data_IF_768318176504
#
_entry.id   IF_768318176504
#
_cell.length_a   1.000
_cell.length_b   1.000
_cell.length_c   1.000
_cell.angle_alpha   90.00
_cell.angle_beta   90.00
_cell.angle_gamma   90.00
#
_symmetry.space_group_name_H-M   'P 1'
#
loop_
_entity.id
_entity.type
_entity.pdbx_description
1 polymer ?
#
# COMPACT_ATOMS: atom_id res chain seq x y z
N UNK A 1 13.27 4.80 -28.54
CA UNK A 1 12.42 5.24 -29.14
C UNK A 1 11.12 5.51 -27.96
N UNK A 2 11.31 4.71 -26.58
CA UNK A 2 10.65 4.35 -25.41
C UNK A 2 11.36 5.71 -24.49
N UNK A 3 12.93 5.66 -24.43
CA UNK A 3 13.80 6.14 -23.60
C UNK A 3 12.91 7.69 -23.33
N UNK A 4 12.75 8.54 -24.48
CA UNK A 4 11.97 9.37 -24.49
C UNK A 4 10.48 9.85 -24.44
N UNK A 5 9.90 8.99 -24.72
CA UNK A 5 8.54 8.72 -23.88
C UNK A 5 7.97 8.61 -22.43
N UNK A 6 8.86 7.70 -22.20
CA UNK A 6 8.94 7.48 -20.41
C UNK A 6 9.34 9.11 -19.29
N UNK A 7 10.54 9.12 -19.60
CA UNK A 7 11.06 10.56 -18.57
C UNK A 7 10.32 11.49 -19.11
N UNK A 8 9.80 12.36 -20.15
CA UNK A 8 9.57 13.31 -20.52
C UNK A 8 8.05 13.27 -19.98
N UNK A 9 6.97 12.21 -19.65
CA UNK A 9 5.71 12.11 -19.59
C UNK A 9 5.53 12.16 -18.39
N UNK A 10 6.92 12.17 -17.36
CA UNK A 10 6.46 12.18 -15.57
C UNK A 10 7.68 13.56 -15.30
N UNK A 11 7.67 14.53 -15.76
CA UNK A 11 8.30 15.83 -15.09
C UNK A 11 9.72 15.55 -14.03
N UNK A 12 10.62 14.78 -14.90
CA UNK A 12 11.76 14.40 -13.98
C UNK A 12 11.29 13.90 -12.27
N UNK A 13 10.04 12.94 -12.00
CA UNK A 13 9.62 12.17 -11.01
C UNK A 13 10.26 10.72 -11.34
N UNK A 14 11.06 10.12 -10.23
CA UNK A 14 11.57 8.92 -10.99
C UNK A 14 10.57 8.12 -9.52
N UNK A 15 9.70 8.59 -8.75
CA UNK A 15 9.25 7.58 -7.72
C UNK A 15 8.42 6.70 -8.19
N UNK A 16 8.07 5.55 -7.31
CA UNK A 16 7.33 4.33 -7.77
C UNK A 16 5.29 4.94 -7.50
N UNK A 17 5.30 5.60 -6.87
CA UNK A 17 3.90 5.88 -6.76
C UNK A 17 3.35 6.77 -7.92
N UNK A 18 4.10 7.85 -7.88
CA UNK A 18 3.80 9.25 -8.65
C UNK A 18 4.48 9.73 -10.13
N UNK A 19 5.17 9.00 -10.25
CA UNK A 19 6.33 8.85 -11.01
C UNK A 19 6.88 7.19 -12.23
N UNK A 20 7.99 7.70 -13.06
CA UNK A 20 8.42 6.71 -13.96
C UNK A 20 8.57 5.33 -13.51
N UNK A 21 9.26 5.06 -11.95
CA UNK A 21 8.82 3.95 -11.07
C UNK A 21 7.67 2.84 -11.26
N UNK A 22 6.21 3.11 -11.43
CA UNK A 22 4.92 2.61 -11.57
C UNK A 22 4.86 2.58 -12.99
N UNK A 23 5.33 3.01 -13.95
CA UNK A 23 5.16 2.56 -15.03
C UNK A 23 6.34 1.69 -15.55
N UNK A 24 7.52 1.76 -15.16
CA UNK A 24 8.37 0.61 -15.04
C UNK A 24 7.79 -0.76 -14.68
N UNK A 25 7.04 -0.39 -13.56
CA UNK A 25 6.16 -2.01 -12.67
C UNK A 25 5.56 -2.33 -13.84
N UNK A 26 4.61 -1.56 -14.42
CA UNK A 26 3.92 -1.60 -15.56
C UNK A 26 4.50 -2.37 -16.81
N UNK A 27 5.52 -1.81 -17.12
CA UNK A 27 5.76 -2.49 -18.24
C UNK A 27 7.19 -3.81 -17.81
N UNK A 28 7.50 -4.06 -16.72
CA UNK A 28 8.09 -4.96 -16.12
C UNK A 28 7.11 -6.33 -15.58
N UNK A 29 6.15 -6.01 -15.43
CA UNK A 29 4.61 -7.22 -15.72
C UNK A 29 4.51 -7.27 -17.16
N UNK A 30 3.72 -6.29 -17.93
CA UNK A 30 3.90 -6.49 -19.22
C UNK A 30 5.29 -7.44 -20.24
N UNK A 31 6.16 -7.27 -20.03
CA UNK A 31 7.78 -8.25 -20.59
C UNK A 31 7.10 -9.73 -19.72
N UNK A 32 6.52 -9.88 -18.67
CA UNK A 32 6.20 -11.02 -17.98
C UNK A 32 5.26 -12.03 -18.41
N UNK A 33 4.32 -10.85 -19.03
CA UNK A 33 3.51 -11.87 -19.73
C UNK A 33 3.70 -12.08 -20.94
N UNK A 34 4.77 -11.66 -21.92
CA UNK A 34 5.44 -11.83 -23.24
C UNK A 34 4.72 -10.34 -24.05
N UNK A 35 4.99 -9.55 -23.72
CA UNK A 35 4.18 -8.11 -24.22
C UNK A 35 5.40 -6.81 -24.62
N UNK A 36 6.11 -7.04 -23.78
CA UNK A 36 7.55 -6.13 -23.97
C UNK A 36 8.88 -6.63 -23.56
N UNK A 37 9.55 -6.05 -24.52
CA UNK A 37 10.91 -6.28 -24.82
C UNK A 37 11.87 -6.02 -23.53
N UNK A 38 13.05 -6.86 -23.29
CA UNK A 38 13.68 -6.82 -21.73
C UNK A 38 14.31 -5.90 -21.95
N UNK A 39 15.26 -5.88 -23.19
CA UNK A 39 16.23 -4.68 -23.57
C UNK A 39 15.43 -2.86 -23.28
N UNK A 40 14.12 -3.10 -24.09
CA UNK A 40 13.60 -1.44 -23.55
C UNK A 40 13.81 -1.23 -22.14
N UNK A 41 13.14 -2.32 -21.28
CA UNK A 41 13.23 -2.42 -20.26
C UNK A 41 14.08 -1.91 -18.97
N UNK A 42 15.61 -2.44 -19.73
CA UNK A 42 16.77 -2.38 -18.99
C UNK A 42 17.50 -0.65 -19.18
N UNK A 43 17.06 -0.18 -20.62
CA UNK A 43 17.45 0.51 -20.93
C UNK A 43 16.93 2.45 -20.11
N UNK A 44 15.23 1.58 -19.81
CA UNK A 44 14.38 2.47 -19.15
C UNK A 44 14.94 2.76 -17.88
N UNK A 45 15.27 1.47 -16.85
CA UNK A 45 15.77 1.58 -15.50
C UNK A 45 17.07 1.87 -15.79
N UNK A 46 17.89 2.09 -16.61
CA UNK A 46 19.28 2.41 -16.42
C UNK A 46 18.78 4.22 -16.63
N UNK A 47 18.26 4.62 -17.34
CA UNK A 47 18.00 6.05 -17.79
C UNK A 47 17.70 6.56 -16.22
N UNK A 48 16.43 6.11 -15.53
CA UNK A 48 15.89 5.84 -14.51
C UNK A 48 17.52 6.20 -13.40
N UNK A 49 17.88 5.25 -13.43
CA UNK A 49 19.41 5.28 -12.15
C UNK A 49 20.28 6.39 -12.58
N UNK A 50 20.33 6.89 -13.59
CA UNK A 50 21.24 7.97 -13.81
C UNK A 50 20.66 9.32 -13.86
N UNK A 51 19.30 9.68 -13.77
CA UNK A 51 19.10 10.57 -13.49
C UNK A 51 18.51 10.68 -12.09
N UNK A 52 18.41 9.29 -11.34
CA UNK A 52 18.11 9.52 -10.07
C UNK A 52 19.80 9.96 -9.12
N UNK A 53 21.14 10.14 -9.86
CA UNK A 53 22.20 10.10 -9.37
C UNK A 53 22.53 11.55 -9.97
N UNK A 54 21.92 12.22 -10.70
CA UNK A 54 21.84 13.49 -10.99
C UNK A 54 21.56 14.34 -9.92
N UNK A 55 20.59 13.68 -9.37
CA UNK A 55 19.86 15.19 -8.52
C UNK A 55 21.04 15.38 -7.34
N UNK A 56 20.95 16.43 -7.07
CA UNK A 56 21.18 17.24 -5.85
C UNK A 56 20.32 16.88 -4.14
N UNK A 57 19.21 16.39 -4.69
CA UNK A 57 18.33 16.35 -3.73
C UNK A 57 17.42 15.26 -3.99
N UNK A 58 17.24 14.22 -3.35
CA UNK A 58 16.01 12.83 -3.03
C UNK A 58 15.28 13.15 -1.71
N UNK A 59 13.73 12.72 -2.39
CA UNK A 59 12.98 12.45 -1.73
C UNK A 59 13.04 11.41 -0.79
N UNK A 60 13.08 11.02 0.51
CA UNK A 60 13.75 9.42 1.14
C UNK A 60 12.16 8.77 1.21
N UNK A 61 10.64 9.00 0.89
CA UNK A 61 9.82 8.36 1.45
C UNK A 61 9.45 7.02 0.55
N UNK A 62 8.52 6.41 0.69
CA UNK A 62 7.98 5.67 0.27
C UNK A 62 6.93 5.74 -1.27
N UNK A 63 6.21 7.14 -1.35
CA UNK A 63 5.50 7.44 -1.79
C UNK A 63 6.10 8.42 -3.02
N UNK A 64 6.86 9.25 -3.09
CA UNK A 64 7.62 9.99 -4.20
C UNK A 64 9.18 9.93 -3.77
N UNK A 65 9.77 8.88 -3.13
CA UNK A 65 11.18 9.14 -3.14
C UNK A 65 12.23 7.43 -3.40
N UNK A 66 12.86 7.51 -2.64
CA UNK A 66 14.32 6.36 -3.08
C UNK A 66 13.76 4.90 -2.06
N UNK A 67 13.03 5.06 -1.31
CA UNK A 67 12.42 4.32 -0.48
C UNK A 67 11.46 3.22 -1.37
N UNK A 68 10.75 3.84 -1.77
CA UNK A 68 9.92 3.03 -2.91
C UNK A 68 10.52 2.73 -4.39
N UNK A 69 11.19 3.82 -4.86
CA UNK A 69 12.29 3.10 -5.83
C UNK A 69 13.11 2.10 -5.22
N UNK A 70 13.67 1.88 -4.81
CA UNK A 70 14.53 0.75 -4.38
C UNK A 70 13.46 -0.43 -4.13
N UNK A 71 12.14 -0.17 -3.15
CA UNK A 71 11.79 -1.34 -3.33
C UNK A 71 11.48 -2.22 -4.55
N UNK A 72 11.21 -1.28 -5.51
CA UNK A 72 10.53 -1.31 -6.77
C UNK A 72 12.20 -2.67 -7.56
N UNK A 73 13.20 -1.79 -7.45
CA UNK A 73 14.48 -2.72 -7.73
C UNK A 73 14.86 -3.92 -7.01
N UNK A 74 14.36 -4.18 -5.95
CA UNK A 74 13.94 -5.49 -5.44
C UNK A 74 13.20 -6.43 -5.94
N UNK A 75 12.02 -5.87 -6.19
CA UNK A 75 10.72 -6.67 -6.61
C UNK A 75 11.66 -6.97 -8.11
N UNK A 76 12.06 -6.72 -9.03
CA UNK A 76 12.47 -6.53 -10.40
C UNK A 76 13.93 -7.97 -10.05
N UNK A 77 14.37 -7.77 -8.75
CA UNK A 77 16.04 -8.71 -8.50
C UNK A 77 15.01 -10.33 -8.31
N UNK A 78 14.37 -10.47 -7.45
CA UNK A 78 13.71 -11.16 -6.90
C UNK A 78 13.18 -11.83 -7.79
N UNK A 79 12.22 -11.06 -9.14
CA UNK A 79 11.58 -11.81 -10.20
C UNK A 79 12.77 -12.16 -11.25
N UNK A 80 13.90 -12.31 -11.31
CA UNK A 80 15.04 -12.29 -12.37
C UNK A 80 15.17 -11.91 -13.89
N UNK A 81 14.38 -10.62 -13.08
CA UNK A 81 14.36 -8.97 -14.17
C UNK A 81 15.92 -8.36 -14.00
N UNK A 82 16.09 -8.52 -13.25
CA UNK A 82 17.51 -7.33 -12.79
C UNK A 82 18.87 -8.09 -11.61
N UNK A 83 19.85 -7.97 -12.24
CA UNK A 83 21.22 -8.76 -11.68
C UNK A 83 21.91 -7.83 -11.21
N UNK A 84 21.98 -7.47 -10.00
CA UNK A 84 23.34 -6.53 -9.11
C UNK A 84 23.35 -7.26 -7.91
N UNK A 85 24.95 -6.89 -7.62
CA UNK A 85 25.49 -7.37 -6.31
C UNK A 85 24.85 -6.30 -5.11
N UNK A 86 23.60 -7.18 -4.73
CA UNK A 86 22.64 -6.40 -3.22
C UNK A 86 23.77 -5.51 -2.50
N UNK A 87 24.23 -6.29 -1.76
CA UNK A 87 25.14 -5.13 -0.51
C UNK A 87 26.03 -3.77 -0.90
N UNK A 88 26.43 -4.06 -2.52
CA UNK A 88 27.09 -2.92 -2.82
C UNK A 88 26.10 -1.82 -3.87
N UNK A 89 25.07 -2.50 -4.11
CA UNK A 89 23.79 -1.43 -4.85
C UNK A 89 23.41 -0.63 -3.64
N UNK A 90 22.98 -1.13 -2.94
CA UNK A 90 22.07 -0.38 -1.91
C UNK A 90 23.12 0.17 -0.47
N UNK A 91 24.54 0.07 -0.40
CA UNK A 91 25.32 0.44 0.69
C UNK A 91 25.00 1.91 0.52
N UNK A 92 25.09 2.86 -0.02
CA UNK A 92 24.67 4.64 -0.02
C UNK A 92 23.10 4.58 0.48
N UNK A 93 22.20 4.32 -0.24
CA UNK A 93 21.04 3.91 0.01
C UNK A 93 20.14 3.73 1.31
N UNK A 94 21.13 2.42 1.76
CA UNK A 94 21.25 2.19 3.59
C UNK A 94 21.25 3.03 4.27
N UNK A 95 22.42 3.95 3.81
CA UNK A 95 23.30 5.27 4.79
C UNK A 95 22.70 5.82 4.98
N UNK A 96 21.65 6.87 3.37
CA UNK A 96 20.72 7.88 3.54
C UNK A 96 19.44 7.53 4.26
N UNK A 97 18.86 6.65 3.88
CA UNK A 97 17.67 6.33 4.44
C UNK A 97 17.41 6.19 5.63
N UNK A 98 18.56 5.71 6.57
CA UNK A 98 19.01 5.00 7.66
C UNK A 98 18.92 6.77 8.51
N UNK A 99 19.74 7.50 7.74
CA UNK A 99 19.53 8.58 8.59
C UNK A 99 18.48 9.61 8.41
N UNK A 100 17.67 9.55 7.24
CA UNK A 100 16.27 10.04 6.99
C UNK A 100 15.36 9.64 7.67
N UNK A 101 15.18 8.03 8.58
CA UNK A 101 14.66 7.72 9.00
C UNK A 101 14.77 8.34 10.81
N UNK A 102 15.80 8.91 11.25
CA UNK A 102 16.52 9.27 11.94
C UNK A 102 15.56 10.21 12.46
N UNK A 103 15.80 11.43 11.40
CA UNK A 103 15.23 12.60 11.24
C UNK A 103 13.44 12.80 10.88
N UNK A 104 12.85 11.51 10.62
CA UNK A 104 11.52 11.48 10.51
C UNK A 104 11.11 10.96 12.18
N UNK A 105 11.66 10.29 12.46
CA UNK A 105 11.16 10.06 14.22
C UNK A 105 11.40 11.04 14.86
N UNK A 106 12.47 11.63 15.00
CA UNK A 106 12.65 12.76 15.65
C UNK A 106 12.01 13.97 15.54
N UNK A 107 11.30 14.11 14.25
CA UNK A 107 10.38 15.20 14.18
C UNK A 107 8.65 14.63 14.40
N UNK A 108 8.25 13.11 14.74
CA UNK A 108 7.61 12.85 15.23
C UNK A 108 6.77 12.19 13.78
N UNK A 109 7.53 11.96 12.61
CA UNK A 109 6.62 12.16 11.35
C UNK A 109 7.09 10.31 10.87
N UNK A 110 5.74 10.04 11.49
CA UNK A 110 5.85 8.13 11.31
C UNK A 110 4.87 7.63 10.18
N UNK A 111 4.65 9.00 9.87
CA UNK A 111 3.25 8.44 8.55
C UNK A 111 3.74 7.25 7.13
N UNK A 112 2.96 6.33 7.05
CA UNK A 112 3.70 5.42 5.79
C UNK A 112 3.93 5.76 4.64
N UNK A 113 3.25 6.80 3.91
CA UNK A 113 3.59 7.42 2.38
C UNK A 113 4.95 7.93 2.50
N UNK A 114 4.80 9.05 3.34
CA UNK A 114 5.69 10.30 3.76
C UNK A 114 6.49 10.50 4.68
N UNK A 115 6.90 9.32 5.48
CA UNK A 115 7.46 9.09 6.82
C UNK A 115 8.10 7.80 7.48
N UNK A 116 8.80 7.76 8.61
CA UNK A 116 9.24 6.87 9.30
C UNK A 116 8.78 5.35 8.86
N UNK A 117 7.41 4.86 8.60
CA UNK A 117 6.76 3.63 8.06
C UNK A 117 7.27 3.34 7.14
N UNK A 118 7.29 4.29 5.91
CA UNK A 118 7.49 3.69 4.86
C UNK A 118 9.19 3.36 4.73
N UNK A 119 9.92 3.92 5.25
CA UNK A 119 11.40 3.63 5.20
C UNK A 119 11.42 2.52 5.79
N UNK A 120 10.65 2.23 7.02
CA UNK A 120 10.80 0.78 7.59
C UNK A 120 10.49 -0.78 6.67
N UNK A 121 9.61 -0.20 5.87
CA UNK A 121 9.38 -1.18 4.42
C UNK A 121 10.44 -1.73 4.29
N UNK A 122 11.46 -0.50 3.55
CA UNK A 122 12.58 -0.73 2.48
C UNK A 122 13.52 -1.80 3.71
N UNK A 123 13.75 -0.87 4.64
CA UNK A 123 15.02 -1.50 5.95
C UNK A 123 14.02 -3.23 6.32
N UNK A 124 12.77 -3.91 6.29
CA UNK A 124 11.95 -4.96 6.37
C UNK A 124 12.81 -5.81 5.51
N UNK A 125 12.14 -5.50 4.25
CA UNK A 125 12.77 -6.34 3.11
C UNK A 125 14.53 -6.13 2.81
N UNK A 126 15.20 -4.96 3.18
CA UNK A 126 16.87 -5.51 3.64
C UNK A 126 17.22 -6.63 4.81
N UNK A 127 16.33 -6.81 5.83
CA UNK A 127 16.79 -7.55 6.38
C UNK A 127 17.41 -6.72 7.75
N UNK A 128 17.29 -5.65 7.90
CA UNK A 128 17.97 -4.42 8.97
C UNK A 128 17.51 -4.78 10.24
N UNK A 129 17.70 -5.15 10.76
CA UNK A 129 17.38 -5.48 12.17
C UNK A 129 17.26 -3.81 13.18
N UNK A 130 18.20 -3.34 13.23
CA UNK A 130 18.62 -2.10 13.91
C UNK A 130 17.49 -0.95 13.66
N UNK A 131 17.49 -0.61 12.21
CA UNK A 131 16.15 0.32 11.51
C UNK A 131 14.60 -0.15 12.23
N UNK A 132 14.64 -1.99 11.86
CA UNK A 132 13.14 -2.36 12.87
C UNK A 132 13.55 -1.97 13.95
N UNK A 133 14.50 -2.29 14.50
CA UNK A 133 13.38 -2.13 16.39
C UNK A 133 13.84 -0.73 16.28
N UNK A 134 14.09 0.49 16.14
CA UNK A 134 14.12 1.61 16.18
C UNK A 134 13.17 2.18 16.00
N UNK A 135 12.00 1.74 14.75
CA UNK A 135 11.28 1.69 14.62
C UNK A 135 9.77 1.32 15.98
N UNK A 136 10.21 -0.10 16.29
CA UNK A 136 9.30 -0.80 17.00
C UNK A 136 9.49 -0.19 18.63
N UNK A 137 10.69 0.70 18.88
CA UNK A 137 10.88 1.73 20.16
C UNK A 137 10.18 2.80 20.06
N UNK A 138 10.40 3.42 18.77
CA UNK A 138 9.68 4.73 18.44
C UNK A 138 7.87 4.35 18.72
N UNK A 139 7.40 3.37 18.24
CA UNK A 139 5.53 3.14 18.38
C UNK A 139 5.87 2.75 19.43
N UNK A 140 6.57 2.37 20.26
CA UNK A 140 6.33 1.78 21.67
C UNK A 140 5.97 3.04 22.70
N UNK A 141 7.23 3.85 22.57
CA UNK A 141 7.27 4.84 23.19
C UNK A 141 5.86 6.24 22.51
N UNK A 142 5.43 6.09 21.79
CA UNK A 142 4.62 7.02 21.24
C UNK A 142 3.29 6.58 21.49
N UNK A 143 3.01 5.12 21.95
CA UNK A 143 2.04 4.76 21.86
C UNK A 143 0.81 5.56 23.05
N UNK A 144 -0.76 5.59 22.68
CA UNK A 144 -1.27 6.15 23.75
C UNK A 144 -1.86 5.00 24.53
N UNK A 145 -1.15 4.39 25.42
CA UNK A 145 -2.13 3.08 25.89
C UNK A 145 -3.34 3.26 27.28
N UNK A 146 -4.59 2.79 26.99
CA UNK A 146 -5.65 3.05 27.70
C UNK A 146 -6.60 2.07 27.34
N UNK A 147 -7.67 1.56 28.09
CA UNK A 147 -8.64 0.37 28.06
C UNK A 147 -8.19 -0.72 27.35
N UNK A 148 -6.96 -1.28 27.02
CA UNK A 148 -6.27 -2.34 26.46
C UNK A 148 -6.16 -1.91 24.91
N UNK A 149 -6.42 -0.88 24.60
CA UNK A 149 -6.07 -0.47 23.08
C UNK A 149 -4.53 0.30 22.92
N UNK A 150 -4.05 0.56 22.22
CA UNK A 150 -2.51 1.32 21.74
C UNK A 150 -2.93 2.11 20.34
N UNK A 151 -3.31 3.12 20.58
CA UNK A 151 -3.66 4.53 19.14
C UNK A 151 -2.34 5.19 19.01
N UNK A 152 -2.00 5.86 18.03
CA UNK A 152 -1.20 6.68 17.80
C UNK A 152 -1.83 8.02 17.26
N UNK A 153 -1.74 9.22 17.47
CA UNK A 153 -2.06 10.84 17.46
C UNK A 153 -1.09 10.75 15.67
N UNK A 154 -1.76 11.11 15.01
CA UNK A 154 -1.09 11.96 14.29
C UNK A 154 -1.90 13.40 13.69
N UNK A 155 -1.02 14.50 13.65
CA UNK A 155 -1.65 15.50 12.73
C UNK A 155 -2.39 15.43 11.73
N UNK A 156 -3.66 15.60 10.93
CA UNK A 156 -4.18 15.63 10.26
C UNK A 156 -4.48 17.49 9.68
N UNK A 157 -3.86 17.13 8.62
CA UNK A 157 -3.86 18.71 7.50
C UNK A 157 -5.39 19.35 7.54
N UNK A 158 -6.26 18.10 7.06
CA UNK A 158 -7.73 18.28 6.95
C UNK A 158 -8.42 19.32 7.63
N UNK A 159 -8.34 19.24 8.99
CA UNK A 159 -8.76 19.61 10.32
C UNK A 159 -7.65 20.73 10.75
N UNK A 160 -6.20 20.81 10.71
CA UNK A 160 -5.03 21.50 11.17
C UNK A 160 -5.39 20.83 12.68
N UNK A 161 -5.33 19.79 12.97
CA UNK A 161 -5.39 19.22 14.13
C UNK A 161 -4.99 17.64 14.68
N UNK A 162 -4.79 17.38 15.77
CA UNK A 162 -4.35 16.38 16.24
C UNK A 162 -5.47 15.40 15.80
N UNK A 163 -5.68 14.34 15.75
CA UNK A 163 -6.36 13.24 15.82
C UNK A 163 -5.74 11.50 15.33
N UNK A 164 -6.80 11.18 16.36
CA UNK A 164 -6.58 8.82 15.54
C UNK A 164 -7.03 8.78 14.49
N UNK A 165 -6.32 8.91 12.84
CA UNK A 165 -6.17 8.34 12.21
C UNK A 165 -6.49 7.50 11.99
N UNK A 166 -7.44 6.29 10.92
CA UNK A 166 -8.06 5.23 11.42
C UNK A 166 -7.00 4.58 10.40
N UNK A 167 -7.10 5.21 8.85
CA UNK A 167 -6.39 5.02 7.03
C UNK A 167 -5.49 4.08 7.24
N UNK A 168 -5.65 3.12 5.84
CA UNK A 168 -4.48 2.52 6.00
C UNK A 168 -3.11 2.98 5.30
N UNK A 169 -3.22 4.71 4.22
CA UNK A 169 -2.00 5.14 3.87
C UNK A 169 -1.40 6.56 4.70
N UNK A 170 -2.66 6.38 6.19
CA UNK A 170 -1.62 7.62 6.77
C UNK A 170 -2.12 7.64 8.17
N UNK A 171 -2.75 6.24 8.10
CA UNK A 171 -3.09 6.36 9.98
C UNK A 171 -2.58 4.90 10.85
N UNK A 172 -3.66 4.43 11.86
CA UNK A 172 -3.35 4.10 12.22
C UNK A 172 -3.07 2.08 12.02
N UNK A 173 -3.92 1.67 10.75
CA UNK A 173 -4.04 0.72 10.33
C UNK A 173 -2.73 0.32 9.43
N UNK A 174 -1.75 1.29 9.51
CA UNK A 174 -0.62 1.48 8.73
C UNK A 174 0.22 0.97 9.87
N UNK A 175 0.35 1.62 10.76
CA UNK A 175 1.60 1.02 11.84
C UNK A 175 0.72 -0.79 12.04
N UNK A 176 -0.52 -1.01 12.36
CA UNK A 176 -1.17 -2.37 12.30
C UNK A 176 -0.32 -3.16 11.12
N UNK A 177 -0.08 -2.36 10.02
CA UNK A 177 0.30 -3.44 8.73
C UNK A 177 1.59 -3.77 8.98
N UNK A 178 2.43 -2.73 9.63
CA UNK A 178 4.05 -2.52 9.55
C UNK A 178 4.01 -4.23 10.93
N UNK A 179 2.84 -4.16 11.71
CA UNK A 179 3.62 -4.96 12.48
C UNK A 179 3.03 -6.60 12.57
N UNK A 180 2.40 -6.22 11.59
CA UNK A 180 1.86 -7.76 10.29
C UNK A 180 3.31 -8.31 10.27
N UNK A 181 3.72 -7.17 8.87
CA UNK A 181 4.53 -7.74 8.52
C UNK A 181 6.18 -7.94 8.82
N UNK A 182 6.31 -7.24 9.98
CA UNK A 182 7.47 -7.86 10.91
C UNK A 182 7.55 -8.97 11.42
N UNK A 183 6.19 -9.45 11.49
CA UNK A 183 5.74 -11.06 12.67
C UNK A 183 5.86 -11.94 11.32
N UNK A 184 5.64 -11.66 10.14
CA UNK A 184 5.32 -12.26 8.69
C UNK A 184 6.74 -13.16 8.43
N UNK A 185 8.24 -11.59 8.89
CA UNK A 185 9.33 -11.77 8.13
C UNK A 185 10.14 -12.30 9.30
N UNK A 186 9.16 -12.92 10.53
CA UNK A 186 10.15 -13.32 11.43
C UNK A 186 11.00 -12.78 12.32
N UNK A 187 10.37 -11.51 12.88
CA UNK A 187 11.16 -9.95 13.17
C UNK A 187 11.09 -10.95 14.90
N UNK A 188 12.07 -10.68 15.28
CA UNK A 188 12.26 -11.36 17.03
C UNK A 188 12.30 -10.13 17.90
N UNK A 189 11.35 -10.00 18.21
CA UNK A 189 10.98 -8.75 19.07
C UNK A 189 9.85 -9.22 19.85
N UNK A 190 9.95 -9.37 21.13
CA UNK A 190 8.87 -9.87 22.46
C UNK A 190 7.61 -9.06 22.33
N UNK A 191 8.00 -7.75 21.87
CA UNK A 191 6.88 -6.77 22.03
C UNK A 191 5.84 -6.29 20.93
N UNK A 192 5.96 -7.16 20.16
CA UNK A 192 5.47 -7.24 19.12
C UNK A 192 3.88 -7.95 19.01
N UNK A 193 3.73 -8.81 19.74
CA UNK A 193 2.57 -9.48 19.95
C UNK A 193 1.81 -8.43 20.95
N UNK A 194 2.43 -7.48 22.23
CA UNK A 194 1.32 -6.84 22.52
C UNK A 194 1.37 -5.60 21.95
N UNK A 195 1.46 -4.81 21.19
CA UNK A 195 1.83 -3.94 20.41
C UNK A 195 0.60 -4.76 18.95
N UNK A 196 0.67 -5.32 18.51
CA UNK A 196 -0.21 -5.34 17.58
C UNK A 196 -1.57 -6.28 18.28
N UNK A 197 -1.66 -6.76 19.31
CA UNK A 197 -3.03 -7.22 19.73
C UNK A 197 -3.68 -5.55 20.51
N UNK A 198 -3.00 -4.56 21.45
CA UNK A 198 -3.32 -3.44 21.47
C UNK A 198 -3.79 -2.51 20.12
N UNK A 199 -3.70 -2.69 19.32
CA UNK A 199 -3.77 -1.53 18.16
C UNK A 199 -5.27 -2.49 17.26
N UNK A 200 -5.63 -4.19 17.41
CA UNK A 200 -6.17 -4.56 17.24
C UNK A 200 -7.62 -3.90 18.50
N UNK A 201 -7.34 -4.23 19.64
CA UNK A 201 -8.12 -3.91 19.72
C UNK A 201 -8.70 -2.39 20.29
N UNK A 202 -8.01 -1.22 19.46
CA UNK A 202 -7.93 0.13 19.20
C UNK A 202 -9.26 -0.14 18.16
N UNK A 203 -9.09 -0.89 17.10
CA UNK A 203 -10.42 -1.19 15.97
C UNK A 203 -11.62 -1.83 16.78
N UNK A 204 -11.33 -2.69 17.33
CA UNK A 204 -12.56 -3.47 17.99
C UNK A 204 -13.43 -2.30 19.19
N UNK A 205 -12.69 -1.51 19.86
CA UNK A 205 -13.58 -0.57 20.84
C UNK A 205 -14.04 0.69 19.79
N UNK A 206 -13.59 0.64 18.88
CA UNK A 206 -14.31 1.84 17.50
C UNK A 206 -15.07 1.19 16.52
N UNK A 207 -15.50 0.24 16.30
CA UNK A 207 -16.39 -0.28 15.65
C UNK A 207 -17.74 0.18 15.91
N UNK A 208 -18.10 1.07 14.78
CA UNK A 208 -19.55 1.91 14.64
C UNK A 208 -20.35 0.97 13.35
N UNK A 209 -21.75 1.36 13.97
CA UNK A 209 -22.47 0.06 12.82
C UNK A 209 -23.75 1.40 12.69
N UNK A 210 -23.61 1.88 11.15
CA UNK A 210 -24.11 2.92 10.63
C UNK A 210 -25.23 2.14 9.51
N UNK A 211 -26.40 2.61 9.72
CA UNK A 211 -27.14 1.67 8.65
C UNK A 211 -26.79 2.08 7.01
N UNK A 212 -25.89 1.09 6.44
CA UNK A 212 -25.72 0.78 5.35
C UNK A 212 -24.13 0.74 4.83
N UNK A 213 -23.17 -0.19 5.97
CA UNK A 213 -21.85 -0.52 5.78
C UNK A 213 -20.51 0.38 5.92
N UNK A 214 -20.74 1.19 7.29
CA UNK A 214 -19.21 1.80 7.65
C UNK A 214 -19.27 1.14 8.88
N UNK A 215 -18.10 0.92 9.33
CA UNK A 215 -17.87 -0.23 10.48
C UNK A 215 -16.01 1.01 10.93
N UNK A 216 -15.78 1.78 10.27
CA UNK A 216 -14.60 2.20 10.84
C UNK A 216 -15.16 3.94 10.76
N UNK A 217 -14.65 4.99 11.25
CA UNK A 217 -14.91 6.00 10.82
C UNK A 217 -13.11 6.85 10.27
N UNK A 218 -13.29 7.81 9.72
CA UNK A 218 -11.75 8.39 8.84
C UNK A 218 -10.86 8.79 9.80
N UNK A 219 -11.38 9.61 10.72
CA UNK A 219 -10.41 9.83 11.58
C UNK A 219 -11.21 10.31 13.01
N UNK A 220 -10.70 10.27 14.07
CA UNK A 220 -11.74 10.58 15.52
C UNK A 220 -10.26 11.72 16.12
N UNK A 221 -11.15 13.66 16.27
CA UNK A 221 -9.87 14.56 17.32
C UNK A 221 -9.83 13.88 18.01
N UNK A 222 -8.75 14.03 19.13
CA UNK A 222 -8.41 13.63 20.34
C UNK A 222 -9.26 14.02 21.38
N UNK A 223 -9.80 15.22 21.55
CA UNK A 223 -10.82 15.60 22.28
C UNK A 223 -12.41 15.48 21.98
N UNK A 224 -12.75 14.43 21.21
CA UNK A 224 -13.64 14.09 20.77
C UNK A 224 -13.64 12.64 21.36
N UNK A 225 -12.71 11.65 21.19
CA UNK A 225 -12.76 10.31 21.44
C UNK A 225 -13.42 10.06 22.21
N UNK A 226 -13.82 10.19 23.50
CA UNK A 226 -14.60 9.70 24.87
C UNK A 226 -15.69 10.27 24.87
N UNK A 227 -16.30 11.40 24.32
CA UNK A 227 -16.98 12.58 24.88
C UNK A 227 -18.16 12.94 23.62
N UNK A 228 -17.97 12.28 22.15
CA UNK A 228 -18.87 12.71 21.44
C UNK A 228 -18.73 11.36 20.40
N UNK A 229 -19.94 11.58 19.76
CA UNK A 229 -20.51 10.26 18.63
C UNK A 229 -19.68 10.87 17.58
N UNK A 230 -19.29 10.43 17.48
CA UNK A 230 -18.34 10.73 15.93
C UNK A 230 -18.72 9.53 14.84
N UNK A 231 -19.83 8.98 14.54
CA UNK A 231 -20.36 8.13 13.34
C UNK A 231 -20.24 8.82 11.81
N UNK A 232 -19.17 8.33 11.34
CA UNK A 232 -18.93 8.70 9.77
C UNK A 232 -18.86 7.77 9.02
N UNK A 233 -19.02 7.87 7.62
CA UNK A 233 -19.43 7.21 6.35
C UNK A 233 -17.70 7.02 5.96
N UNK A 234 -17.80 5.78 5.86
CA UNK A 234 -16.28 5.24 5.50
C UNK A 234 -16.57 4.76 3.81
N UNK A 235 -15.33 5.36 2.85
CA UNK A 235 -15.44 4.64 1.38
C UNK A 235 -14.88 3.33 1.40
N UNK A 236 -15.04 2.52 0.02
CA UNK A 236 -14.62 1.45 -0.15
C UNK A 236 -13.25 1.79 -0.63
N UNK A 237 -12.21 1.79 -0.06
CA UNK A 237 -10.85 1.96 -0.54
C UNK A 237 -9.86 1.53 0.09
N UNK A 238 -8.80 1.75 -0.78
CA UNK A 238 -7.26 1.17 0.27
C UNK A 238 -6.80 2.10 0.94
N UNK A 239 -6.77 3.07 1.33
CA UNK A 239 -6.37 4.19 1.97
C UNK A 239 -6.93 4.33 2.62
N UNK A 240 -8.20 4.47 2.84
CA UNK A 240 -9.24 4.67 4.03
C UNK A 240 -10.52 4.04 3.52
N UNK A 241 -11.37 3.78 4.68
CA UNK A 241 -12.11 3.02 4.85
C UNK A 241 -12.33 1.33 5.29
N UNK A 242 -13.50 0.72 5.55
CA UNK A 242 -13.45 -0.19 5.88
C UNK A 242 -12.88 -1.52 5.00
N UNK A 243 -12.55 -1.55 3.78
CA UNK A 243 -11.76 -2.92 2.84
C UNK A 243 -10.90 -2.37 3.04
N UNK A 244 -9.38 -1.43 3.10
CA UNK A 244 -8.60 -1.78 3.22
C UNK A 244 -7.91 -2.15 5.48
N UNK A 245 -8.59 -1.66 5.72
CA UNK A 245 -9.05 -1.61 7.62
C UNK A 245 -9.19 -3.05 8.26
N UNK A 246 -10.34 -3.62 7.54
CA UNK A 246 -10.27 -5.02 7.74
C UNK A 246 -9.95 -5.82 6.78
N UNK A 247 -9.05 -5.45 5.76
CA UNK A 247 -7.88 -6.56 5.40
C UNK A 247 -6.73 -6.78 6.29
N UNK A 248 -6.39 -5.65 6.84
CA UNK A 248 -5.11 -5.78 7.64
C UNK A 248 -5.63 -6.42 9.17
N UNK A 249 -7.03 -5.58 9.16
CA UNK A 249 -7.22 -6.62 10.78
C UNK A 249 -7.32 -8.31 10.49
N UNK A 250 -7.89 -8.51 9.58
CA UNK A 250 -8.24 -9.59 9.16
C UNK A 250 -6.69 -11.25 8.98
N UNK A 251 -5.72 -9.91 8.73
CA UNK A 251 -4.66 -10.61 8.57
C UNK A 251 -3.98 -10.69 9.96
N UNK A 252 -3.77 -9.37 10.45
CA UNK A 252 -2.93 -9.63 12.01
C UNK A 252 -3.65 -10.68 12.75
N UNK A 253 -4.87 -10.84 12.69
CA UNK A 253 -5.48 -12.00 13.87
C UNK A 253 -5.04 -12.78 13.81
N UNK A 254 -5.35 -13.12 12.11
CA UNK A 254 -4.58 -14.62 11.79
C UNK A 254 -3.26 -14.83 12.42
N UNK A 255 -2.30 -13.81 11.69
CA UNK A 255 -0.77 -14.55 12.14
C UNK A 255 -0.84 -14.48 13.78
N UNK A 256 -1.58 -13.57 14.55
CA UNK A 256 -1.34 -14.00 15.51
C UNK A 256 -2.03 -15.35 16.75
N UNK A 257 -2.94 -16.24 16.07
CA UNK A 257 -3.90 -17.21 15.92
C UNK A 257 -5.05 -16.75 16.77
N UNK A 258 -5.49 -15.54 17.05
CA UNK A 258 -6.52 -15.08 17.24
C UNK A 258 -7.68 -15.22 16.39
N UNK A 259 -8.13 -16.59 17.17
CA UNK A 259 -9.41 -17.04 16.04
C UNK A 259 -10.90 -16.30 16.08
N UNK A 260 -11.37 -15.82 17.64
CA UNK A 260 -12.17 -15.13 17.36
C UNK A 260 -12.38 -13.74 16.82
N UNK A 261 -11.46 -13.16 16.67
CA UNK A 261 -11.05 -11.60 16.09
C UNK A 261 -10.80 -12.34 14.79
N UNK A 262 -9.58 -13.19 14.42
CA UNK A 262 -9.84 -13.66 12.83
C UNK A 262 -11.73 -13.91 12.36
N UNK A 263 -12.16 -14.62 13.06
CA UNK A 263 -13.57 -14.84 12.55
C UNK A 263 -14.48 -13.53 11.97
N UNK A 264 -14.47 -12.45 13.76
CA UNK A 264 -15.29 -11.38 13.47
C UNK A 264 -14.69 -10.74 12.73
N UNK A 265 -13.54 -10.39 11.80
CA UNK A 265 -12.85 -9.61 10.96
C UNK A 265 -13.70 -10.06 9.77
N UNK A 266 -13.05 -11.18 9.02
CA UNK A 266 -13.58 -12.64 8.16
C UNK A 266 -15.33 -11.99 7.69
N UNK A 267 -16.51 -12.16 9.17
CA UNK A 267 -17.53 -11.70 8.65
C UNK A 267 -17.77 -10.59 8.45
N UNK A 268 -16.98 -9.80 8.70
CA UNK A 268 -17.12 -7.94 8.60
C UNK A 268 -16.81 -7.55 6.59
N UNK A 269 -15.71 -8.25 6.62
CA UNK A 269 -15.29 -8.58 5.47
C UNK A 269 -16.34 -8.76 4.46
N UNK A 270 -16.74 -9.71 4.79
CA UNK A 270 -18.17 -10.44 4.12
C UNK A 270 -19.04 -9.49 4.18
N UNK A 271 -19.42 -8.57 4.72
CA UNK A 271 -20.26 -7.52 5.07
C UNK A 271 -19.73 -6.50 3.82
N UNK A 272 -19.10 -6.24 3.54
CA UNK A 272 -18.41 -5.39 2.48
C UNK A 272 -18.80 -5.84 1.18
N UNK A 273 -18.50 -6.73 1.09
CA UNK A 273 -19.14 -7.65 -0.43
C UNK A 273 -20.96 -7.08 -1.05
N UNK A 274 -21.31 -6.55 -0.12
CA UNK A 274 -22.40 -6.07 -0.62
C UNK A 274 -22.64 -4.46 -1.04
N UNK A 275 -21.36 -3.79 -0.70
CA UNK A 275 -21.25 -3.06 -1.04
C UNK A 275 -20.68 -2.53 -2.53
N UNK A 276 -21.84 -2.46 -3.21
CA UNK A 276 -21.76 -1.90 -4.81
C UNK A 276 -22.30 -0.92 -5.47
N UNK A 277 -22.89 -0.14 -4.96
CA UNK A 277 -23.48 1.30 -5.45
C UNK A 277 -22.72 2.38 -5.01
N UNK A 278 -22.86 3.72 -6.19
CA UNK A 278 -21.97 4.80 -5.71
C UNK A 278 -22.36 5.70 -4.27
N UNK A 279 -23.61 5.14 -3.84
CA UNK A 279 -23.97 6.00 -2.51
C UNK A 279 -23.82 5.19 -1.20
N UNK A 280 -23.29 3.83 -1.58
CA UNK A 280 -22.17 2.94 -0.18
C UNK A 280 -21.09 2.80 -0.47
N UNK A 281 -20.39 3.36 -1.77
CA UNK A 281 -19.12 2.78 -1.84
C UNK A 281 -18.06 4.28 -1.95
N UNK A 282 -18.64 5.26 -2.04
CA UNK A 282 -17.46 6.53 -2.47
C UNK A 282 -16.79 6.44 -3.50
N UNK A 283 -16.70 5.74 -4.46
CA UNK A 283 -15.97 5.39 -5.34
C UNK A 283 -16.00 6.52 -6.63
N UNK A 284 -14.71 7.09 -7.39
CA UNK A 284 -15.59 7.91 -7.85
C UNK A 284 -14.57 7.93 -9.58
N UNK A 285 -13.10 6.70 -9.54
CA UNK A 285 -12.52 6.71 -10.14
C UNK A 285 -11.78 4.86 -10.34
N UNK A 286 -10.86 4.92 -10.99
CA UNK A 286 -10.45 3.75 -11.84
C UNK A 286 -8.92 3.41 -11.46
N UNK A 287 -8.71 4.43 -10.23
CA UNK A 287 -7.31 3.78 -9.60
C UNK A 287 -7.09 2.54 -8.61
N UNK A 288 -5.77 2.29 -7.91
CA UNK A 288 -5.45 1.60 -7.45
C UNK A 288 -5.76 2.12 -5.59
N UNK A 289 -5.67 3.54 -5.48
CA UNK A 289 -5.64 4.09 -4.15
C UNK A 289 -6.84 4.18 -3.43
N UNK A 290 -8.06 4.25 -4.39
CA UNK A 290 -9.87 4.86 -3.78
C UNK A 290 -10.90 4.16 -5.17
N UNK A 291 -10.51 3.77 -5.93
CA UNK A 291 -10.64 3.66 -7.42
C UNK A 291 -11.40 1.59 -7.86
N UNK A 292 -11.91 1.66 -8.39
CA UNK A 292 -12.71 0.00 -8.67
C UNK A 292 -11.50 -0.95 -8.96
N UNK A 293 -10.80 -0.51 -9.77
CA UNK A 293 -9.30 -1.34 -9.60
C UNK A 293 -8.50 -1.83 -8.18
N UNK A 294 -8.60 -0.76 -7.43
CA UNK A 294 -7.77 -1.35 -5.70
C UNK A 294 -8.99 -2.20 -5.35
N UNK A 295 -9.78 -1.98 -5.14
CA UNK A 295 -10.93 -2.42 -4.85
C UNK A 295 -11.23 -4.46 -5.11
N UNK A 296 -10.82 -4.38 -6.75
CA UNK A 296 -10.99 -5.52 -7.26
C UNK A 296 -9.91 -5.98 -6.71
N UNK A 297 -8.30 -5.46 -6.95
CA UNK A 297 -6.94 -6.05 -6.13
C UNK A 297 -7.59 -6.47 -4.69
N UNK A 298 -8.03 -5.75 -3.75
CA UNK A 298 -7.90 -6.15 -2.24
C UNK A 298 -8.26 -7.33 -2.15
N UNK A 299 -9.43 -7.24 -2.88
CA UNK A 299 -10.61 -8.84 -2.90
C UNK A 299 -9.90 -10.08 -3.56
N UNK A 300 -9.41 -9.76 -4.64
CA UNK A 300 -8.07 -11.02 -5.06
C UNK A 300 -7.41 -11.05 -4.17
N UNK A 301 -7.18 -10.07 -3.44
CA UNK A 301 -5.66 -10.72 -2.56
C UNK A 301 -6.69 -11.82 -1.23
N UNK A 302 -7.30 -10.83 -0.89
CA UNK A 302 -8.34 -11.54 0.07
C UNK A 302 -8.85 -12.73 0.05
N UNK A 303 -9.50 -12.84 -1.14
CA UNK A 303 -9.83 -14.55 -1.79
C UNK A 303 -8.15 -15.52 -2.17
N UNK A 304 -7.32 -15.32 -2.50
CA UNK A 304 -6.26 -15.99 -2.38
C UNK A 304 -5.83 -16.28 -0.98
N UNK A 305 -5.76 -15.75 -0.02
CA UNK A 305 -5.51 -15.90 1.69
C UNK A 305 -6.74 -16.58 1.94
N UNK A 306 -8.00 -16.65 1.74
CA UNK A 306 -9.23 -17.32 2.65
C UNK A 306 -10.05 -18.22 1.32
N UNK A 307 -9.72 -18.06 0.48
CA UNK A 307 -10.49 -19.06 -0.25
C UNK A 307 -11.87 -19.03 -0.52
N UNK A 308 -12.72 -18.08 0.22
CA UNK A 308 -14.33 -17.55 0.51
C UNK A 308 -14.70 -17.32 -1.05
N UNK A 309 -15.52 -17.51 -1.62
CA UNK A 309 -15.82 -17.69 -3.05
C UNK A 309 -16.40 -16.29 -3.23
N UNK A 310 -17.22 -15.42 -2.34
CA UNK A 310 -18.04 -14.41 -2.38
C UNK A 310 -16.82 -13.30 -2.59
N UNK A 311 -15.48 -13.11 -1.99
CA UNK A 311 -14.78 -12.51 -2.39
C UNK A 311 -13.94 -12.44 -4.22
N UNK A 312 -14.42 -13.60 -4.71
CA UNK A 312 -13.58 -13.54 -5.47
C UNK A 312 -15.06 -13.35 -6.85
N UNK A 313 -15.84 -13.44 -6.59
CA UNK A 313 -17.35 -13.24 -7.36
C UNK A 313 -17.22 -11.47 -7.04
N UNK A 314 -17.35 -10.98 -6.07
CA UNK A 314 -16.69 -9.45 -5.62
C UNK A 314 -15.45 -8.61 -6.07
N UNK A 315 -14.66 -9.53 -6.47
CA UNK A 315 -13.28 -8.95 -7.14
C UNK A 315 -13.91 -9.00 -8.99
N UNK A 316 -14.31 -9.74 -9.23
CA UNK A 316 -15.16 -10.18 -10.61
C UNK A 316 -15.93 -8.85 -10.95
N UNK A 317 -17.11 -8.45 -10.37
CA UNK A 317 -17.81 -7.15 -10.13
C UNK A 317 -16.70 -6.21 -10.00
N UNK A 318 -16.22 -6.05 -10.08
CA UNK A 318 -15.54 -4.52 -9.38
C UNK A 318 -14.32 -4.50 -10.72
N UNK A 319 -13.97 -5.61 -11.01
CA UNK A 319 -13.08 -5.86 -12.70
C UNK A 319 -13.99 -5.02 -13.43
N UNK A 320 -15.01 -6.09 -13.59
CA UNK A 320 -15.84 -5.08 -14.73
C UNK A 320 -16.59 -4.04 -15.10
N UNK A 321 -16.63 -3.36 -13.52
CA UNK A 321 -16.83 -1.81 -13.41
C UNK A 321 -15.50 -1.30 -13.82
N UNK A 322 -14.38 -1.44 -13.35
CA UNK A 322 -13.34 -1.25 -14.08
C UNK A 322 -13.60 -1.03 -15.36
N UNK A 323 -13.44 -1.73 -16.13
CA UNK A 323 -13.67 -2.57 -17.93
C UNK A 323 -14.62 -1.38 -18.12
N UNK A 324 -15.43 -1.21 -17.38
CA UNK A 324 -16.94 -0.97 -18.08
C UNK A 324 -16.54 1.04 -17.87
N UNK A 325 -15.50 1.59 -17.02
CA UNK A 325 -15.56 3.02 -16.73
C UNK A 325 -14.30 3.14 -17.75
N UNK A 326 -13.30 2.12 -17.99
CA UNK A 326 -12.30 2.90 -19.11
C UNK A 326 -12.55 2.30 -20.62
N UNK A 327 -13.75 1.58 -21.13
CA UNK A 327 -14.47 1.72 -22.17
C UNK A 327 -13.60 0.91 -22.98
N UNK A 328 -13.38 1.38 -24.24
CA UNK A 328 -12.77 1.32 -25.31
C UNK A 328 -11.24 1.15 -25.30
N UNK A 329 -10.96 2.16 -24.12
CA UNK A 329 -9.63 2.52 -23.77
C UNK A 329 -8.87 1.21 -22.94
N UNK A 330 -9.10 0.19 -22.73
CA UNK A 330 -8.28 -0.90 -22.37
C UNK A 330 -7.49 -0.80 -22.91
N UNK A 331 -7.14 -1.28 -24.12
CA UNK A 331 -5.84 -1.39 -25.40
C UNK A 331 -4.79 -0.19 -25.37
N UNK A 332 -5.46 1.00 -24.64
CA UNK A 332 -4.44 2.67 -24.57
C UNK A 332 -4.12 2.33 -23.37
N UNK A 333 -5.04 1.90 -21.72
CA UNK A 333 -4.30 1.66 -21.01
C UNK A 333 -2.93 0.68 -21.07
N UNK A 334 -3.39 -0.35 -21.43
CA UNK A 334 -1.80 -1.82 -21.61
C UNK A 334 -1.16 -1.07 -22.34
N UNK A 335 -1.26 -0.02 -23.21
CA UNK A 335 -0.20 0.46 -24.47
C UNK A 335 1.02 1.89 -23.29
N UNK A 336 0.06 1.32 -22.20
CA UNK A 336 0.55 2.88 -21.84
C UNK A 336 0.47 4.52 -22.38
N UNK A 337 -0.37 4.46 -23.13
CA UNK A 337 -0.59 5.64 -24.42
C UNK A 337 -1.16 6.75 -23.49
N UNK A 338 -0.72 7.58 -23.17
CA UNK A 338 -0.89 9.16 -22.90
C UNK A 338 -1.78 9.61 -23.71
N UNK A 339 -3.08 10.14 -23.29
CA UNK A 339 -3.87 10.29 -24.02
C UNK A 339 -4.23 11.70 -23.02
N UNK A 340 -4.31 12.83 -23.29
CA UNK A 340 -4.35 14.32 -23.11
C UNK A 340 -5.04 14.64 -21.83
N UNK A 341 -5.39 13.32 -20.79
CA UNK A 341 -6.61 13.89 -19.69
C UNK A 341 -6.30 12.78 -18.40
N UNK A 342 -4.98 11.72 -18.34
CA UNK A 342 -4.99 10.49 -17.76
C UNK A 342 -3.61 11.17 -17.18
N UNK A 343 -3.72 10.98 -15.91
CA UNK A 343 -2.00 10.40 -15.35
C UNK A 343 -1.52 9.54 -15.07
N UNK A 344 -0.64 9.42 -15.44
CA UNK A 344 0.47 7.88 -15.68
C UNK A 344 0.83 7.49 -14.56
N UNK A 345 0.57 8.20 -13.15
CA UNK A 345 0.87 7.51 -12.25
C UNK A 345 0.66 6.38 -11.57
N UNK A 346 0.97 5.40 -10.47
CA UNK A 346 0.63 4.35 -10.20
C UNK A 346 -0.95 4.25 -9.40
N UNK A 347 -0.61 5.16 -8.59
CA UNK A 347 -1.86 5.03 -7.10
C UNK A 347 -3.21 5.55 -8.15
N UNK A 348 -3.16 6.69 -8.98
CA UNK A 348 -4.78 6.91 -9.62
C UNK A 348 -4.86 7.22 -10.73
N UNK A 349 -3.52 6.85 -11.41
CA UNK A 349 -2.98 6.47 -12.61
C UNK A 349 -3.31 5.54 -13.74
N UNK A 350 -3.13 5.64 -14.75
CA UNK A 350 -3.30 4.07 -15.74
C UNK A 350 -2.04 3.25 -15.71
N UNK A 351 -1.31 3.37 -14.60
CA UNK A 351 -0.02 2.47 -14.52
C UNK A 351 0.02 1.34 -13.50
N UNK A 352 -1.39 1.63 -12.36
CA UNK A 352 -1.44 1.04 -11.60
C UNK A 352 -2.79 0.09 -12.11
N UNK A 353 -3.83 0.75 -12.84
CA UNK A 353 -4.49 -0.19 -13.48
C UNK A 353 -3.67 -1.60 -14.59
N UNK A 354 -2.82 -1.07 -15.32
CA UNK A 354 -2.15 -1.69 -16.25
C UNK A 354 -1.26 -2.76 -15.69
N UNK A 355 -0.96 -2.63 -14.33
CA UNK A 355 -0.55 -3.29 -13.46
C UNK A 355 -1.20 -4.84 -12.61
N UNK A 356 -1.99 -3.89 -12.58
CA UNK A 356 -3.76 -4.47 -11.75
C UNK A 356 -3.65 -5.96 -13.17
N UNK A 357 -4.38 -5.25 -13.98
CA UNK A 357 -4.88 -6.00 -15.31
C UNK A 357 -4.03 -6.75 -15.64
N UNK A 358 -2.25 -7.00 -15.85
CA UNK A 358 -1.52 -7.57 -16.02
C UNK A 358 -1.19 -8.90 -15.01
N UNK A 359 -1.32 -8.29 -13.66
CA UNK A 359 -1.32 -9.42 -12.82
C UNK A 359 -2.23 -10.43 -12.94
N UNK A 360 -3.63 -10.06 -13.22
CA UNK A 360 -4.24 -11.20 -13.27
C UNK A 360 -4.78 -12.39 -14.50
N UNK A 361 -4.13 -11.28 -15.49
CA UNK A 361 -3.82 -12.27 -16.41
C UNK A 361 -2.49 -13.16 -16.66
N UNK A 362 -1.35 -12.85 -15.81
CA UNK A 362 -0.46 -13.96 -15.20
C UNK A 362 -0.86 -14.96 -14.38
N UNK A 363 -1.52 -14.18 -13.63
CA UNK A 363 -2.50 -15.07 -12.57
C UNK A 363 -2.64 -16.54 -13.09
N UNK A 364 -3.83 -16.08 -13.90
CA UNK A 364 -4.40 -16.97 -15.19
C UNK A 364 -3.55 -17.90 -15.88
N UNK A 365 -2.56 -17.63 -15.88
CA UNK A 365 -1.64 -18.43 -16.86
C UNK A 365 -0.34 -19.33 -15.88
N UNK A 366 -0.85 -19.39 -14.78
CA UNK A 366 -0.31 -20.30 -13.50
C UNK A 366 0.90 -19.58 -13.44
N UNK A 367 1.48 -18.52 -13.74
CA UNK A 367 2.87 -18.02 -13.30
C UNK A 367 3.65 -17.89 -12.01
N UNK A 368 4.56 -17.83 -11.46
CA UNK A 368 4.41 -18.07 -9.85
C UNK A 368 4.32 -16.69 -9.32
N UNK A 369 3.81 -17.30 -7.51
CA UNK A 369 3.02 -16.37 -6.64
C UNK A 369 3.99 -14.97 -6.58
N UNK A 370 5.34 -15.37 -6.39
CA UNK A 370 6.50 -14.25 -6.80
C UNK A 370 6.40 -13.11 -7.12
N UNK A 371 5.31 -12.85 -8.67
CA UNK A 371 4.92 -11.86 -9.33
C UNK A 371 4.29 -11.00 -8.76
N UNK A 372 2.83 -11.44 -8.22
CA UNK A 372 1.47 -10.97 -7.22
C UNK A 372 2.02 -9.91 -6.37
N UNK A 373 3.76 -9.80 -5.82
CA UNK A 373 4.36 -9.47 -4.49
C UNK A 373 4.37 -8.06 -4.61
N UNK A 374 4.26 -7.25 -5.94
CA UNK A 374 4.20 -5.65 -6.06
C UNK A 374 3.15 -5.23 -5.40
N UNK A 375 2.23 -5.55 -5.08
CA UNK A 375 1.36 -5.37 -3.82
C UNK A 375 1.08 -5.04 -2.79
N UNK A 376 2.58 -5.86 -2.28
CA UNK A 376 2.64 -5.90 -0.86
C UNK A 376 3.25 -4.19 0.07
N UNK A 377 3.96 -3.95 -1.76
CA UNK A 377 4.43 -2.33 -1.21
C UNK A 377 3.13 -1.92 -0.72
N UNK A 378 1.99 -1.87 -0.81
CA UNK A 378 0.73 -1.37 -0.28
C UNK A 378 -0.09 -2.30 0.77
N UNK A 379 0.69 -3.02 1.18
CA UNK A 379 0.17 -3.50 2.67
C UNK A 379 -1.03 -4.61 2.21
N UNK A 380 -1.34 -4.64 1.18
CA UNK A 380 -2.32 -5.88 0.06
C UNK A 380 -2.23 -7.07 0.51
#
# INVERSE_FOLDING_TARGET
MSEKKGLACFDDNYSLFCGIGGWLLSQALQMLEGRDNQDDLEEAIQAMLKHIASKDSLSPTLCDGLAGQALFLMYLKDNDILFYNEQEFFFHIDQYLASCMQYYLMEGNWDFLHGALGLSMYFLKRGNTTQIRLMIDYLEKSAVEDQNELKWPSHLRAIDAKAYDFGLAHGNASILGFFTLCIENNVQDDRLQRLTTGSINFYKNNIQRMEGMSFFPGYIPLDAYYNENTLQHSRLGWCYGDLGILNILHKSSSILNHQTDTALWLEMLKETTIRTAPGNTLISDTGLCHGTSGVALIFDRIYERTGVIEFKHTSEFWLQETRRLIGENVLSILALEHEDNRHLDFLDGICGISSFLTDRRLKCKETSPQISKWSDIMLI
#
